data_IF_253287030226
#
_entry.id   IF_253287030226
#
_cell.length_a   1.000
_cell.length_b   1.000
_cell.length_c   1.000
_cell.angle_alpha   90.00
_cell.angle_beta   90.00
_cell.angle_gamma   90.00
#
_symmetry.space_group_name_H-M   'P 1'
#
loop_
_entity.id
_entity.type
_entity.pdbx_description
1 polymer ?
#
# COMPACT_ATOMS: atom_id res chain seq x y z
N UNK A 1 -2.66 -2.25 -10.23
CA UNK A 1 -2.69 -1.78 -8.89
C UNK A 1 -3.56 -0.65 -8.36
N UNK A 2 -4.40 -0.71 -6.69
CA UNK A 2 -5.54 -0.01 -6.74
C UNK A 2 -5.33 1.44 -6.35
N UNK A 3 -3.96 1.66 -5.57
CA UNK A 3 -3.33 2.99 -5.18
C UNK A 3 -3.00 4.17 -6.14
N UNK A 4 -2.51 3.58 -7.45
CA UNK A 4 -2.00 4.40 -8.53
C UNK A 4 -3.07 4.83 -9.17
N UNK A 5 -4.74 4.52 -8.89
CA UNK A 5 -5.39 5.46 -8.81
C UNK A 5 -6.26 5.83 -8.42
N UNK A 6 -5.51 6.50 -6.97
CA UNK A 6 -6.42 7.50 -6.25
C UNK A 6 -5.34 9.09 -6.84
N UNK A 7 -6.23 10.07 -6.39
CA UNK A 7 -6.30 11.42 -6.57
C UNK A 7 -6.30 12.16 -5.69
N UNK A 8 -5.79 13.79 -5.36
CA UNK A 8 -5.65 14.46 -4.42
C UNK A 8 -7.59 14.95 -4.37
N UNK A 9 -8.53 14.55 -5.40
CA UNK A 9 -9.72 15.24 -5.59
C UNK A 9 -10.66 13.69 -4.48
N UNK A 10 -9.75 12.55 -3.63
CA UNK A 10 -10.14 11.35 -3.34
C UNK A 10 -9.72 11.70 -1.70
N UNK A 11 -8.33 12.49 -1.40
CA UNK A 11 -7.91 12.43 0.05
C UNK A 11 -8.04 14.59 0.40
N UNK A 12 -8.39 15.05 -0.52
CA UNK A 12 -8.83 16.32 0.06
C UNK A 12 -9.56 16.81 1.34
N UNK A 13 -9.33 17.44 1.26
CA UNK A 13 -10.29 18.04 2.71
C UNK A 13 -10.88 19.05 2.25
N UNK A 14 -12.44 18.94 2.27
CA UNK A 14 -12.99 20.15 1.45
C UNK A 14 -14.02 21.38 2.31
N UNK A 15 -14.18 20.93 3.42
CA UNK A 15 -14.76 21.60 4.69
C UNK A 15 -13.30 23.02 4.86
N UNK A 16 -12.78 23.84 3.71
CA UNK A 16 -11.50 24.64 3.90
C UNK A 16 -12.17 25.33 5.39
N UNK A 17 -11.03 25.94 6.23
CA UNK A 17 -11.31 26.51 6.71
C UNK A 17 -10.65 27.93 6.46
N UNK A 18 -10.67 28.85 6.75
CA UNK A 18 -9.83 30.26 5.94
C UNK A 18 -9.74 31.16 7.04
N UNK A 19 -8.65 31.67 6.85
CA UNK A 19 -8.76 32.84 7.83
C UNK A 19 -9.13 33.52 7.74
N UNK A 20 -9.22 34.06 9.02
CA UNK A 20 -10.19 35.78 9.40
C UNK A 20 -9.55 36.33 10.22
N UNK A 21 -8.71 37.65 9.96
CA UNK A 21 -8.18 38.51 11.16
C UNK A 21 -9.05 38.67 12.30
N UNK A 22 -10.13 38.72 12.43
CA UNK A 22 -11.54 39.08 13.63
C UNK A 22 -11.41 38.22 14.47
N UNK A 23 -11.28 36.93 14.31
CA UNK A 23 -11.63 35.58 14.80
C UNK A 23 -9.99 35.49 15.14
N UNK A 24 -8.79 35.91 14.68
CA UNK A 24 -7.61 35.23 14.78
C UNK A 24 -6.94 33.87 16.03
N UNK A 25 -7.50 34.48 17.06
CA UNK A 25 -7.69 33.82 18.54
C UNK A 25 -8.18 32.31 18.02
N UNK A 26 -9.35 32.21 17.24
CA UNK A 26 -9.62 30.69 16.59
C UNK A 26 -8.82 30.06 15.65
N UNK A 27 -8.14 30.59 14.41
CA UNK A 27 -7.56 30.71 13.74
C UNK A 27 -6.20 30.04 14.38
N UNK A 28 -5.27 30.18 15.69
CA UNK A 28 -4.34 29.86 16.15
C UNK A 28 -4.84 28.28 16.80
N UNK A 29 -6.04 28.30 17.85
CA UNK A 29 -6.70 27.38 17.91
C UNK A 29 -6.85 26.37 17.07
N UNK A 30 -7.34 26.26 15.79
CA UNK A 30 -7.25 25.21 15.08
C UNK A 30 -5.89 24.84 14.17
N UNK A 31 -5.24 25.91 13.68
CA UNK A 31 -3.63 25.35 13.79
C UNK A 31 -3.08 24.48 14.69
N UNK A 32 -3.68 24.63 16.49
CA UNK A 32 -2.73 23.91 17.35
C UNK A 32 -3.43 22.85 17.54
N UNK A 33 -5.08 22.54 17.09
CA UNK A 33 -5.45 21.53 16.92
C UNK A 33 -5.61 20.36 16.03
N UNK A 34 -5.39 21.36 14.65
CA UNK A 34 -5.27 20.28 13.46
C UNK A 34 -3.76 19.76 13.24
N UNK A 35 -2.76 20.26 14.13
CA UNK A 35 -1.74 20.32 13.59
C UNK A 35 -0.82 20.81 12.29
N UNK A 36 -1.02 21.82 12.20
CA UNK A 36 -0.98 22.44 10.86
C UNK A 36 -0.64 23.80 10.81
N UNK A 37 0.07 24.91 10.13
CA UNK A 37 0.89 26.08 10.73
C UNK A 37 0.37 26.72 9.95
N UNK A 38 -0.49 26.19 8.53
CA UNK A 38 -1.06 27.55 7.60
C UNK A 38 -2.74 27.41 6.83
N UNK A 39 -3.24 28.65 7.09
CA UNK A 39 -4.55 28.46 6.47
C UNK A 39 -4.33 29.08 5.38
N UNK A 40 -5.76 28.35 4.46
CA UNK A 40 -6.15 29.70 3.50
C UNK A 40 -6.51 30.66 3.42
N UNK A 41 -6.42 31.71 2.65
CA UNK A 41 -7.14 33.28 2.01
C UNK A 41 -8.54 32.92 1.57
N UNK A 42 -9.62 33.59 1.50
CA UNK A 42 -10.45 33.38 0.95
C UNK A 42 -10.23 33.74 -0.82
N UNK A 43 -9.52 34.31 -1.00
CA UNK A 43 -9.56 35.06 -2.46
C UNK A 43 -8.21 33.82 -3.36
N UNK A 44 -8.21 32.63 -2.90
CA UNK A 44 -7.81 31.20 -3.18
C UNK A 44 -6.24 31.39 -3.81
N UNK A 45 -5.54 32.89 -3.64
CA UNK A 45 -4.32 33.26 -4.37
C UNK A 45 -3.62 33.41 -3.20
N UNK A 46 -3.91 32.84 -1.83
CA UNK A 46 -2.54 33.60 -0.76
C UNK A 46 -2.81 32.22 0.06
N UNK A 47 -2.24 32.45 1.39
CA UNK A 47 -2.45 31.64 2.93
C UNK A 47 -1.53 32.60 3.80
N UNK A 48 -2.02 32.18 5.09
CA UNK A 48 -1.60 32.67 5.98
C UNK A 48 -0.65 31.72 6.83
N UNK A 49 0.41 31.58 7.03
CA UNK A 49 1.13 30.80 7.16
C UNK A 49 1.53 31.37 9.23
N UNK A 50 1.40 30.64 9.97
CA UNK A 50 1.81 30.86 11.46
C UNK A 50 3.54 30.77 11.62
N UNK A 51 3.86 31.89 11.93
CA UNK A 51 5.41 32.25 11.95
C UNK A 51 5.49 32.74 13.31
N UNK A 52 6.59 32.31 14.25
CA UNK A 52 6.69 32.93 15.62
C UNK A 52 5.32 33.19 16.55
N UNK A 53 4.27 32.84 16.18
CA UNK A 53 3.14 32.90 16.86
C UNK A 53 2.44 34.08 15.74
N UNK A 54 2.74 34.41 15.03
CA UNK A 54 1.95 35.67 13.91
C UNK A 54 1.58 35.02 12.61
N UNK A 55 0.67 35.45 12.39
CA UNK A 55 0.43 34.56 10.67
C UNK A 55 0.95 35.78 10.10
N UNK A 56 1.69 35.41 9.21
CA UNK A 56 2.30 36.13 7.99
C UNK A 56 1.38 35.32 6.39
N UNK A 57 1.04 36.74 5.66
CA UNK A 57 0.47 36.33 4.15
C UNK A 57 1.51 35.97 3.18
N UNK A 58 1.39 35.16 2.79
CA UNK A 58 2.10 34.34 1.63
C UNK A 58 0.79 34.20 0.32
N UNK A 59 1.89 34.05 -0.62
CA UNK A 59 1.11 33.73 -2.33
C UNK A 59 0.74 31.98 -2.34
N UNK A 60 0.06 31.82 -2.89
CA UNK A 60 -0.28 30.07 -3.23
C UNK A 60 1.02 30.21 -4.83
N UNK A 61 2.20 29.81 -4.52
CA UNK A 61 2.85 29.28 -5.75
C UNK A 61 2.69 27.79 -6.23
N UNK A 62 3.10 27.60 -7.56
CA UNK A 62 3.13 26.36 -8.32
C UNK A 62 3.75 25.04 -6.95
N UNK A 63 4.49 25.51 -6.22
CA UNK A 63 4.73 24.59 -5.10
C UNK A 63 4.20 23.77 -4.29
N UNK A 64 2.55 24.74 -3.68
CA UNK A 64 2.16 25.01 -3.09
C UNK A 64 0.76 24.33 -3.56
N UNK A 65 0.52 24.03 -4.71
CA UNK A 65 -0.48 23.65 -5.33
C UNK A 65 -0.39 22.20 -5.73
N UNK A 66 -1.81 21.53 -6.03
CA UNK A 66 -1.82 20.33 -6.96
C UNK A 66 -3.05 20.96 -7.36
N UNK A 67 -3.40 19.56 -8.55
CA UNK A 67 -4.59 19.43 -8.96
C UNK A 67 -5.20 18.56 -8.39
N UNK A 68 -7.12 18.23 -8.27
CA UNK A 68 -7.51 17.48 -7.83
C UNK A 68 -7.53 16.38 -8.73
N UNK A 69 -7.10 15.94 -9.51
CA UNK A 69 -6.98 14.98 -10.90
C UNK A 69 -5.69 14.20 -10.60
N UNK A 70 -4.63 15.29 -10.25
CA UNK A 70 -3.34 14.17 -10.08
C UNK A 70 -3.17 13.32 -9.17
N UNK A 71 -2.38 12.25 -9.31
CA UNK A 71 -2.57 10.96 -8.52
C UNK A 71 -1.56 11.49 -7.43
N UNK A 72 -1.78 10.59 -6.29
CA UNK A 72 -1.33 11.16 -4.74
C UNK A 72 0.02 10.52 -4.83
N UNK A 73 -0.07 9.12 -5.29
CA UNK A 73 1.67 8.54 -5.62
C UNK A 73 2.44 9.05 -6.65
N UNK A 74 3.44 9.98 -6.77
CA UNK A 74 3.88 10.82 -7.46
C UNK A 74 5.19 11.36 -6.69
N UNK A 75 6.39 10.42 -7.39
CA UNK A 75 7.75 11.27 -7.00
C UNK A 75 7.61 12.85 -6.60
N UNK A 76 7.98 13.29 -7.68
CA UNK A 76 7.33 14.92 -7.82
C UNK A 76 6.41 15.57 -6.00
N UNK A 77 5.90 14.73 -5.39
CA UNK A 77 4.95 15.01 -4.07
C UNK A 77 6.17 15.78 -3.17
N UNK A 78 6.63 14.50 -2.71
CA UNK A 78 7.42 13.99 -1.85
C UNK A 78 8.56 15.45 -1.64
N UNK A 79 8.58 15.97 -2.91
CA UNK A 79 9.74 17.17 -3.45
C UNK A 79 9.04 18.01 -3.10
N UNK A 80 8.06 18.15 -3.60
CA UNK A 80 6.42 19.55 -3.09
C UNK A 80 6.54 19.52 -1.26
N UNK A 81 6.51 18.46 -0.42
CA UNK A 81 6.77 18.48 0.73
C UNK A 81 7.93 18.83 1.07
N UNK A 82 8.62 18.76 0.96
CA UNK A 82 10.44 18.93 1.26
C UNK A 82 10.29 20.22 1.37
N UNK A 83 9.98 20.92 0.06
CA UNK A 83 10.61 21.95 -0.49
C UNK A 83 9.83 23.40 -0.06
N UNK A 84 8.68 22.67 0.93
CA UNK A 84 7.66 23.94 1.75
C UNK A 84 8.61 23.65 3.18
N UNK A 85 8.04 24.80 4.10
CA UNK A 85 7.94 24.52 5.13
C UNK A 85 7.08 24.35 6.15
N UNK A 86 6.07 23.89 5.43
CA UNK A 86 4.79 23.63 5.90
C UNK A 86 4.23 22.52 5.36
N UNK A 87 3.31 21.77 6.03
CA UNK A 87 2.38 20.24 5.75
C UNK A 87 1.60 20.20 4.87
N UNK A 88 1.15 21.17 4.73
CA UNK A 88 -0.43 21.77 4.05
C UNK A 88 -0.34 21.63 2.82
N UNK A 89 -0.82 21.67 1.45
CA UNK A 89 -0.54 21.59 0.17
C UNK A 89 -2.31 22.35 -0.37
N UNK A 90 -2.56 22.63 -1.76
CA UNK A 90 -4.01 23.16 -1.45
C UNK A 90 -4.22 22.78 -2.98
N UNK A 91 -5.70 22.09 -2.87
CA UNK A 91 -5.74 21.41 -3.96
C UNK A 91 -7.11 22.47 -5.27
N UNK A 92 -6.59 22.54 -6.05
CA UNK A 92 -7.20 23.06 -7.11
C UNK A 92 -7.77 22.13 -8.03
N UNK A 93 -9.12 22.89 -8.78
CA UNK A 93 -10.19 21.89 -9.68
C UNK A 93 -10.08 23.08 -10.64
N UNK A 94 -9.51 23.61 -11.51
CA UNK A 94 -9.28 24.37 -12.60
C UNK A 94 -7.99 25.69 -11.44
N UNK A 95 -8.59 26.70 -11.42
CA UNK A 95 -8.68 27.64 -10.58
C UNK A 95 -9.50 28.00 -9.81
N UNK A 96 -9.88 27.00 -8.98
CA UNK A 96 -10.71 27.05 -8.15
C UNK A 96 -10.46 26.31 -6.56
N UNK A 97 -9.58 26.75 -5.89
CA UNK A 97 -9.16 26.13 -4.60
C UNK A 97 -10.60 25.30 -4.06
N UNK A 98 -10.35 24.01 -4.01
CA UNK A 98 -10.93 22.85 -3.89
C UNK A 98 -10.91 22.12 -2.68
N UNK A 99 -9.46 21.99 -1.75
CA UNK A 99 -9.68 21.33 -0.75
C UNK A 99 -8.32 21.80 -0.23
N UNK A 100 -7.62 21.05 0.93
CA UNK A 100 -6.61 21.14 0.93
C UNK A 100 -6.02 19.47 1.81
N UNK A 101 -4.77 19.51 1.64
CA UNK A 101 -3.90 18.43 1.52
C UNK A 101 -2.92 18.12 2.74
N UNK A 102 -2.67 17.43 3.98
CA UNK A 102 -2.11 17.37 4.94
C UNK A 102 -1.48 16.33 4.47
N UNK A 103 -0.11 15.76 4.85
CA UNK A 103 0.71 14.28 4.30
C UNK A 103 -0.03 13.35 5.21
N UNK A 104 -0.56 13.54 6.90
CA UNK A 104 -1.24 12.53 7.03
C UNK A 104 -2.98 11.98 6.91
N UNK A 105 -3.25 13.03 5.64
CA UNK A 105 -4.57 12.21 4.65
C UNK A 105 -4.16 10.88 3.98
N UNK A 106 -3.18 10.96 3.99
CA UNK A 106 -2.43 9.15 3.32
C UNK A 106 -2.87 8.07 4.71
N UNK A 107 -3.49 8.51 5.93
CA UNK A 107 -4.14 7.47 6.48
C UNK A 107 -5.79 7.42 6.63
N UNK A 108 -5.94 8.30 5.59
CA UNK A 108 -7.53 8.11 5.26
C UNK A 108 -8.08 6.79 4.86
N UNK A 109 -8.90 6.21 5.10
CA UNK A 109 -9.50 5.17 5.02
C UNK A 109 -9.54 4.46 3.48
N UNK A 110 -9.71 5.34 2.28
CA UNK A 110 -9.76 4.90 1.26
C UNK A 110 -8.17 5.02 0.81
N UNK A 111 -7.37 5.48 0.91
CA UNK A 111 -5.94 5.37 0.59
C UNK A 111 -5.60 3.87 1.40
N UNK A 112 -5.42 3.58 2.53
CA UNK A 112 -5.44 2.08 3.63
C UNK A 112 -6.18 1.27 2.50
N UNK A 113 -7.96 1.13 2.11
CA UNK A 113 -8.09 0.56 1.52
C UNK A 113 -7.26 -0.46 0.37
N UNK A 114 -6.58 0.80 -0.53
CA UNK A 114 -6.14 0.45 -1.50
C UNK A 114 -5.03 0.11 -1.42
N UNK A 115 -3.90 -0.01 -0.13
CA UNK A 115 -3.04 -0.57 -0.09
C UNK A 115 -3.06 -2.10 0.30
N UNK A 116 -4.37 -1.83 1.24
CA UNK A 116 -4.77 -3.22 1.52
C UNK A 116 -5.43 -4.51 -0.21
N UNK A 117 -5.76 -3.61 -0.58
CA UNK A 117 -6.34 -4.58 -1.99
C UNK A 117 -5.39 -4.79 -2.92
N UNK A 118 -4.10 -3.81 -3.19
CA UNK A 118 -2.91 -3.99 -3.68
C UNK A 118 -2.16 -5.14 -2.97
N UNK A 119 -2.07 -5.00 -1.95
CA UNK A 119 -1.00 -6.22 -0.77
C UNK A 119 -1.73 -7.98 -1.03
N UNK A 120 -3.18 -7.76 -0.83
CA UNK A 120 -3.83 -8.84 -0.64
C UNK A 120 -3.99 -9.50 -2.58
N UNK A 121 -3.63 -8.54 -3.19
CA UNK A 121 -3.30 -8.93 -4.70
C UNK A 121 -2.19 -9.80 -4.68
N UNK A 122 -1.25 -9.08 -4.44
CA UNK A 122 0.35 -9.42 -4.17
C UNK A 122 0.23 -11.10 -3.65
N UNK A 123 -0.45 -11.01 -2.52
CA UNK A 123 -0.58 -11.87 -1.64
C UNK A 123 -0.74 -13.50 -2.26
N UNK A 124 -2.09 -12.88 -2.76
CA UNK A 124 -2.61 -14.45 -3.84
C UNK A 124 -2.11 -14.62 -5.15
N UNK A 125 -1.29 -14.06 -5.57
CA UNK A 125 -0.34 -14.17 -6.35
C UNK A 125 0.68 -14.95 -5.90
N UNK A 126 1.08 -14.66 -4.73
CA UNK A 126 2.55 -15.33 -4.10
C UNK A 126 1.70 -16.78 -3.65
N UNK A 127 0.58 -16.79 -3.70
CA UNK A 127 0.57 -18.51 -3.09
C UNK A 127 -0.03 -18.77 -4.15
N UNK A 128 -0.18 -18.78 -5.70
CA UNK A 128 -0.70 -19.27 -7.12
C UNK A 128 0.60 -19.56 -7.60
N UNK A 129 1.66 -18.16 -7.18
CA UNK A 129 3.36 -18.84 -7.42
C UNK A 129 3.34 -20.23 -6.82
N UNK A 130 3.59 -20.10 -5.27
CA UNK A 130 4.22 -21.19 -4.86
C UNK A 130 3.68 -22.63 -5.20
N UNK A 131 2.16 -22.71 -5.02
CA UNK A 131 1.50 -23.80 -6.14
C UNK A 131 1.62 -24.02 -7.07
N UNK A 132 2.06 -23.45 -7.76
CA UNK A 132 2.73 -23.76 -9.02
C UNK A 132 3.84 -24.20 -9.05
N UNK A 133 4.76 -24.00 -8.57
CA UNK A 133 6.11 -24.33 -7.89
C UNK A 133 5.85 -26.22 -7.45
N UNK A 134 4.78 -26.40 -7.39
CA UNK A 134 4.52 -27.97 -6.61
C UNK A 134 4.73 -27.55 -5.05
N UNK A 135 4.67 -26.51 -4.28
CA UNK A 135 4.46 -26.37 -2.60
C UNK A 135 3.76 -26.74 -2.57
N UNK A 136 3.43 -27.39 -1.31
CA UNK A 136 1.87 -27.81 -0.99
C UNK A 136 2.13 -27.25 1.03
N UNK A 137 1.08 -27.03 1.53
CA UNK A 137 0.94 -27.24 2.96
C UNK A 137 1.95 -27.75 4.03
N UNK A 138 2.06 -28.79 3.21
CA UNK A 138 3.07 -29.86 4.17
C UNK A 138 4.89 -29.46 3.98
N UNK A 139 5.14 -28.73 3.26
CA UNK A 139 6.36 -28.12 2.93
C UNK A 139 6.73 -26.32 3.70
N UNK A 140 5.36 -26.13 4.14
CA UNK A 140 5.51 -24.95 4.98
C UNK A 140 5.42 -25.31 6.25
N UNK A 141 4.71 -26.55 7.02
CA UNK A 141 5.15 -27.08 7.94
C UNK A 141 6.02 -27.76 8.18
N UNK A 142 7.35 -28.18 7.17
CA UNK A 142 8.11 -28.54 6.96
C UNK A 142 9.29 -27.30 7.26
N UNK A 143 9.23 -26.47 7.08
CA UNK A 143 10.02 -25.56 6.87
C UNK A 143 9.96 -24.69 8.56
N UNK A 144 8.24 -24.95 9.13
CA UNK A 144 8.46 -24.08 10.40
C UNK A 144 9.28 -25.16 11.23
N UNK A 145 9.42 -26.52 11.00
CA UNK A 145 9.99 -27.61 11.56
C UNK A 145 11.73 -26.99 11.35
N UNK A 146 11.99 -26.85 10.29
CA UNK A 146 13.25 -26.61 10.25
C UNK A 146 13.69 -25.41 10.79
N UNK A 147 12.97 -24.31 10.94
CA UNK A 147 13.41 -23.08 11.27
C UNK A 147 13.39 -23.29 12.99
N UNK A 148 12.57 -24.10 13.41
CA UNK A 148 12.24 -23.95 14.99
C UNK A 148 13.56 -25.01 15.48
N UNK A 149 14.20 -25.58 14.55
CA UNK A 149 15.54 -26.42 14.68
C UNK A 149 17.02 -25.99 14.67
N UNK A 150 16.92 -24.36 13.84
CA UNK A 150 17.96 -24.03 13.60
C UNK A 150 18.12 -22.34 14.23
N UNK A 151 16.68 -21.58 15.04
CA UNK A 151 17.19 -20.33 15.42
C UNK A 151 16.72 -20.31 16.82
N UNK A 152 17.73 -20.56 18.05
CA UNK A 152 17.05 -20.72 19.30
C UNK A 152 16.09 -19.35 19.95
N UNK A 153 16.67 -18.08 19.07
CA UNK A 153 15.59 -16.87 19.96
C UNK A 153 14.28 -16.83 18.99
N UNK A 154 14.21 -17.83 18.01
CA UNK A 154 12.91 -17.52 17.52
C UNK A 154 12.10 -19.03 17.53
N UNK A 155 12.56 -19.98 18.09
CA UNK A 155 12.29 -21.37 18.15
C UNK A 155 10.83 -21.40 18.70
N UNK A 156 10.44 -20.60 19.49
CA UNK A 156 9.15 -20.15 20.40
C UNK A 156 7.75 -19.86 19.52
N UNK A 157 8.55 -18.98 18.74
CA UNK A 157 7.27 -18.65 17.55
C UNK A 157 6.82 -19.69 16.68
N UNK A 158 8.33 -20.42 16.15
CA UNK A 158 7.77 -21.75 15.06
C UNK A 158 7.09 -22.89 15.59
N UNK A 159 7.63 -23.21 16.73
CA UNK A 159 7.17 -24.16 17.66
C UNK A 159 5.32 -24.04 18.33
N UNK A 160 5.20 -22.35 18.27
CA UNK A 160 4.08 -21.97 18.71
C UNK A 160 2.98 -21.93 17.33
N UNK A 161 3.70 -21.63 16.06
CA UNK A 161 2.81 -21.74 15.08
C UNK A 161 2.63 -23.21 14.61
N UNK A 162 3.36 -23.86 14.53
CA UNK A 162 3.03 -25.58 14.35
C UNK A 162 1.98 -25.99 15.25
N UNK A 163 2.14 -26.05 16.99
CA UNK A 163 0.97 -26.17 17.62
C UNK A 163 -0.32 -25.44 17.37
N UNK A 164 -0.01 -23.92 16.79
CA UNK A 164 -1.48 -23.50 16.58
C UNK A 164 -2.13 -24.64 15.41
N UNK A 165 -1.55 -24.81 13.74
CA UNK A 165 -1.82 -25.55 13.23
C UNK A 165 -2.45 -26.99 12.92
N UNK A 166 -1.65 -27.90 13.99
CA UNK A 166 -1.85 -29.09 14.56
C UNK A 166 -3.37 -28.59 15.30
N UNK A 167 -3.46 -27.91 15.90
CA UNK A 167 -4.69 -27.35 16.72
C UNK A 167 -6.15 -27.46 15.46
N UNK A 168 -5.48 -26.94 14.46
CA UNK A 168 -6.51 -26.21 13.18
C UNK A 168 -6.24 -27.55 12.20
N UNK A 169 -5.97 -28.59 12.48
CA UNK A 169 -5.50 -29.43 11.28
C UNK A 169 -6.73 -29.55 10.10
N UNK A 170 -8.12 -29.95 10.58
CA UNK A 170 -8.97 -29.96 9.77
C UNK A 170 -9.47 -29.05 8.83
N UNK A 171 -8.78 -27.73 9.69
CA UNK A 171 -9.26 -26.63 8.66
C UNK A 171 -8.24 -26.92 7.50
N UNK A 172 -6.88 -26.86 7.99
CA UNK A 172 -5.58 -26.74 6.97
C UNK A 172 -6.14 -28.04 5.91
N UNK A 173 -6.94 -28.63 6.19
CA UNK A 173 -7.08 -29.82 5.52
C UNK A 173 -8.35 -29.66 4.64
N UNK A 174 -9.10 -28.80 5.01
CA UNK A 174 -10.54 -28.14 3.74
C UNK A 174 -10.44 -27.03 3.27
N UNK A 175 -9.55 -25.89 4.01
CA UNK A 175 -9.11 -24.74 3.12
C UNK A 175 -8.22 -25.49 1.92
N UNK A 176 -8.10 -24.08 0.61
CA UNK A 176 -7.27 -24.68 -0.13
C UNK A 176 -5.43 -24.46 0.32
N UNK A 177 -4.55 -24.78 -0.73
CA UNK A 177 -3.25 -24.27 -0.40
C UNK A 177 -2.54 -22.88 0.19
N UNK A 178 -1.93 -22.48 1.28
CA UNK A 178 -1.68 -21.71 1.67
C UNK A 178 -2.99 -20.69 1.99
N UNK A 179 -3.71 -21.03 2.68
CA UNK A 179 -5.08 -20.64 2.90
C UNK A 179 -4.88 -20.00 4.01
N UNK A 180 -3.95 -20.91 5.40
CA UNK A 180 -3.91 -20.57 6.89
C UNK A 180 -2.47 -19.70 6.95
N UNK A 181 -1.64 -19.64 6.07
CA UNK A 181 -0.21 -18.87 6.45
C UNK A 181 -0.68 -17.44 6.00
N UNK A 182 -0.21 -16.65 6.86
CA UNK A 182 -0.37 -15.05 6.62
C UNK A 182 1.32 -14.72 5.56
N UNK A 183 0.98 -13.31 5.28
CA UNK A 183 1.79 -12.99 3.94
C UNK A 183 3.61 -12.89 4.49
N UNK A 184 3.47 -12.94 5.76
CA UNK A 184 4.80 -13.07 6.82
C UNK A 184 5.56 -14.37 6.23
N UNK A 185 4.87 -15.41 6.64
CA UNK A 185 5.27 -16.76 6.59
C UNK A 185 5.63 -17.03 4.93
N UNK A 186 4.48 -16.32 3.91
CA UNK A 186 4.88 -17.02 2.37
C UNK A 186 6.10 -16.34 2.32
N UNK A 187 6.89 -15.08 2.61
CA UNK A 187 7.36 -14.21 2.53
C UNK A 187 8.44 -14.72 2.72
N UNK A 188 8.55 -15.14 4.19
CA UNK A 188 9.95 -16.12 4.90
C UNK A 188 10.59 -17.25 3.78
N UNK A 189 9.11 -18.01 4.11
CA UNK A 189 9.55 -19.71 2.89
C UNK A 189 9.87 -19.14 1.83
N UNK A 190 9.48 -18.20 0.92
CA UNK A 190 9.91 -18.31 -0.25
C UNK A 190 11.27 -17.85 -0.54
N UNK A 191 12.17 -17.25 0.54
CA UNK A 191 12.87 -16.88 -0.04
C UNK A 191 14.42 -18.09 1.48
N UNK A 192 13.29 -18.81 1.83
CA UNK A 192 14.50 -20.10 2.25
C UNK A 192 14.79 -21.49 1.64
N UNK A 193 16.45 -21.66 2.86
CA UNK A 193 16.58 -22.85 1.60
C UNK A 193 15.37 -24.13 1.45
N UNK A 194 14.29 -23.99 2.47
CA UNK A 194 13.50 -25.21 1.89
C UNK A 194 12.63 -24.91 0.75
N UNK A 195 12.00 -24.45 0.36
CA UNK A 195 11.29 -23.58 -0.75
C UNK A 195 12.84 -23.67 -1.87
N UNK A 196 14.07 -23.61 -1.47
CA UNK A 196 14.74 -23.55 -2.60
C UNK A 196 15.24 -21.71 -3.34
N UNK A 197 14.77 -21.17 -2.40
CA UNK A 197 14.78 -19.87 -2.75
C UNK A 197 13.56 -19.72 -3.73
N UNK A 198 12.75 -19.83 -3.65
CA UNK A 198 11.58 -19.86 -4.79
C UNK A 198 11.55 -18.37 -5.20
N UNK A 199 11.25 -17.40 -4.29
CA UNK A 199 10.98 -16.31 -4.53
C UNK A 199 12.36 -15.29 -3.64
N UNK A 200 13.15 -14.79 -3.94
CA UNK A 200 14.04 -14.07 -3.58
C UNK A 200 13.75 -12.75 -3.14
N UNK A 201 14.13 -12.28 -2.37
CA UNK A 201 14.52 -10.87 -2.11
C UNK A 201 15.38 -10.07 -1.45
N UNK A 202 15.38 -9.14 -1.45
CA UNK A 202 16.92 -7.89 -1.04
C UNK A 202 17.08 -6.82 -0.50
N UNK A 203 18.07 -7.09 0.00
CA UNK A 203 18.19 -5.80 0.82
C UNK A 203 18.27 -4.45 0.07
N UNK A 204 17.42 -3.53 0.48
CA UNK A 204 17.34 -1.96 -0.21
C UNK A 204 18.06 -0.84 0.78
N UNK A 205 18.62 0.26 0.46
CA UNK A 205 18.92 1.20 1.38
C UNK A 205 18.04 2.03 1.53
N UNK A 206 17.57 2.07 2.55
CA UNK A 206 16.81 3.61 2.91
C UNK A 206 17.69 4.24 3.60
N UNK A 207 17.93 5.93 3.56
CA UNK A 207 18.27 6.56 3.68
C UNK A 207 19.31 6.22 4.67
N UNK A 208 20.49 5.37 4.66
CA UNK A 208 21.40 4.52 5.03
C UNK A 208 21.47 3.29 5.93
N UNK A 209 20.18 3.06 5.90
CA UNK A 209 19.73 1.58 6.90
C UNK A 209 19.44 0.77 5.65
N UNK A 210 19.76 -0.86 5.78
CA UNK A 210 19.73 -2.25 4.66
C UNK A 210 18.24 -2.23 5.31
N UNK A 211 17.44 -2.05 4.61
CA UNK A 211 16.13 -2.84 5.15
C UNK A 211 15.76 -4.12 3.85
N UNK A 212 15.00 -4.88 4.66
CA UNK A 212 14.65 -5.83 3.60
C UNK A 212 13.35 -5.60 2.91
N UNK A 213 13.15 -6.27 1.74
CA UNK A 213 11.94 -5.81 0.33
C UNK A 213 11.17 -6.16 1.03
N UNK A 214 10.79 -7.65 1.84
CA UNK A 214 9.92 -8.24 2.13
C UNK A 214 9.47 -7.60 3.96
N UNK A 215 10.18 -6.65 4.56
CA UNK A 215 10.24 -5.86 5.87
C UNK A 215 9.18 -4.89 4.97
N UNK A 216 9.06 -4.23 4.12
CA UNK A 216 8.42 -3.21 3.66
C UNK A 216 6.89 -3.56 2.93
N UNK A 217 7.23 -4.60 2.63
CA UNK A 217 5.93 -5.20 2.24
C UNK A 217 4.80 -5.51 3.21
N UNK A 218 5.92 -6.07 4.54
CA UNK A 218 4.83 -6.69 5.66
C UNK A 218 4.47 -5.47 6.17
N UNK A 219 5.30 -4.28 5.96
CA UNK A 219 4.38 -2.60 6.91
C UNK A 219 3.20 -2.08 6.07
N UNK A 220 3.32 -2.20 4.89
CA UNK A 220 2.08 -1.80 4.28
C UNK A 220 0.85 -3.01 4.25
N UNK A 221 1.19 -4.20 5.12
CA UNK A 221 0.14 -4.76 5.56
C UNK A 221 -0.92 -4.10 6.65
N UNK A 222 0.55 -4.03 7.91
CA UNK A 222 0.32 -3.53 8.76
C UNK A 222 -0.55 -2.36 9.29
N UNK A 223 0.35 -1.57 8.12
CA UNK A 223 -0.67 0.12 8.26
C UNK A 223 -2.01 -0.15 7.61
N UNK A 224 -1.79 -1.05 6.78
CA UNK A 224 -3.78 -1.29 6.41
C UNK A 224 -4.61 -1.38 7.22
N UNK A 225 -3.99 -2.76 7.92
CA UNK A 225 -5.00 -3.77 8.78
C UNK A 225 -5.09 -2.51 10.63
N UNK A 226 -4.23 -1.69 10.64
CA UNK A 226 -4.02 -1.11 11.95
C UNK A 226 -3.88 0.52 12.09
N UNK A 227 -3.71 1.10 10.66
CA UNK A 227 -4.57 2.38 10.77
C UNK A 227 -5.62 3.06 10.88
N UNK A 228 -6.47 2.40 10.95
CA UNK A 228 -8.18 2.87 12.04
C UNK A 228 -8.04 3.34 13.41
N UNK A 229 -6.62 2.15 14.32
CA UNK A 229 -6.26 2.33 15.45
C UNK A 229 -5.01 2.97 15.40
N UNK A 230 -4.84 4.28 15.91
CA UNK A 230 -4.07 4.59 16.20
C UNK A 230 -3.25 4.47 17.75
N UNK A 231 -2.97 3.31 18.38
CA UNK A 231 -2.64 3.30 19.12
C UNK A 231 -1.13 2.26 19.56
N UNK A 232 -0.70 2.39 17.97
CA UNK A 232 1.21 2.60 18.23
C UNK A 232 1.10 3.50 16.81
N UNK A 233 1.58 4.80 17.23
CA UNK A 233 2.35 5.39 15.67
C UNK A 233 3.59 5.57 15.72
N UNK A 234 3.87 4.62 14.74
CA UNK A 234 5.35 4.57 14.20
C UNK A 234 5.85 4.85 13.11
N UNK A 235 7.09 5.25 12.43
CA UNK A 235 7.08 5.40 11.32
C UNK A 235 6.57 4.46 10.15
N UNK A 236 6.50 2.98 10.31
CA UNK A 236 6.43 2.08 9.47
C UNK A 236 4.76 1.63 9.90
N UNK A 237 3.95 1.68 10.64
CA UNK A 237 2.88 1.71 11.06
C UNK A 237 1.66 2.74 10.43
N UNK A 238 1.95 4.71 10.08
CA UNK A 238 1.19 5.40 9.66
C UNK A 238 2.27 6.68 9.31
N UNK A 239 1.42 7.65 8.55
CA UNK A 239 2.19 9.13 8.30
C UNK A 239 1.76 9.80 8.75
N UNK A 240 3.01 10.25 9.52
CA UNK A 240 2.97 11.04 10.78
C UNK A 240 3.88 12.48 10.63
N UNK A 241 4.81 12.02 9.47
CA UNK A 241 6.02 13.01 9.13
C UNK A 241 6.47 12.77 7.90
N UNK A 242 7.24 13.31 6.95
CA UNK A 242 7.53 13.53 5.46
C UNK A 242 8.54 12.36 5.48
N UNK A 243 9.14 12.30 6.11
CA UNK A 243 10.01 10.96 6.04
C UNK A 243 8.84 9.53 6.24
N UNK A 244 7.83 9.56 7.25
CA UNK A 244 7.29 8.09 6.93
C UNK A 244 6.28 7.97 5.80
N UNK A 245 5.84 9.70 5.19
CA UNK A 245 5.22 9.24 3.66
C UNK A 245 6.17 8.75 2.76
N UNK A 246 7.63 9.30 2.64
CA UNK A 246 8.60 8.78 1.97
C UNK A 246 8.77 7.22 1.97
N UNK A 247 9.02 6.81 3.19
CA UNK A 247 8.76 5.16 3.35
C UNK A 247 7.73 4.65 3.21
N UNK A 248 6.57 5.35 3.14
CA UNK A 248 5.15 4.40 2.46
C UNK A 248 5.51 4.55 0.70
N UNK A 249 5.76 5.64 0.29
CA UNK A 249 6.34 5.66 -1.47
C UNK A 249 7.35 4.57 -1.54
N UNK A 250 7.95 4.52 -0.78
CA UNK A 250 8.97 3.37 -1.24
C UNK A 250 8.72 1.76 -1.24
N UNK A 251 8.45 1.71 -0.17
CA UNK A 251 7.40 0.48 0.05
C UNK A 251 6.50 0.12 -0.99
N UNK A 252 5.68 1.19 -1.16
CA UNK A 252 4.45 0.84 -2.63
C UNK A 252 5.71 0.78 -3.74
N UNK A 253 6.37 0.86 -3.74
CA UNK A 253 7.26 0.66 -5.36
C UNK A 253 7.85 -0.31 -5.05
N UNK A 254 8.72 -0.57 -3.99
CA UNK A 254 8.57 -2.49 -4.04
C UNK A 254 8.03 -3.50 -3.75
N UNK A 255 6.69 -3.05 -3.11
CA UNK A 255 5.04 -3.64 -3.57
C UNK A 255 5.29 -3.78 -5.36
N UNK A 256 5.33 -2.71 -5.92
CA UNK A 256 4.82 -3.17 -7.26
C UNK A 256 5.80 -3.91 -7.87
N UNK A 257 6.98 -3.58 -7.76
CA UNK A 257 8.48 -4.17 -8.46
C UNK A 257 7.75 -5.65 -8.01
N UNK A 258 7.40 -6.07 -7.17
CA UNK A 258 7.27 -7.47 -6.15
C UNK A 258 5.92 -8.30 -7.03
N UNK A 259 5.19 -7.50 -7.43
CA UNK A 259 3.78 -7.89 -7.54
C UNK A 259 4.37 -8.25 -9.96
N UNK A 260 4.95 -7.31 -10.18
CA UNK A 260 5.44 -7.70 -11.26
C UNK A 260 6.43 -9.11 -11.70
N UNK A 261 7.22 -8.81 -10.89
CA UNK A 261 8.09 -10.12 -10.50
C UNK A 261 7.10 -11.48 -10.57
N UNK A 262 6.41 -11.25 -9.53
CA UNK A 262 5.47 -12.38 -9.38
C UNK A 262 4.91 -12.94 -10.49
N UNK A 263 4.00 -11.98 -10.85
CA UNK A 263 3.24 -12.28 -12.38
C UNK A 263 3.91 -12.77 -13.42
N UNK A 264 5.40 -11.78 -13.71
CA UNK A 264 6.23 -12.72 -14.77
C UNK A 264 6.58 -14.40 -14.32
N UNK A 265 7.32 -14.28 -13.11
CA UNK A 265 7.08 -16.06 -13.09
C UNK A 265 5.96 -16.98 -13.14
N UNK A 266 5.00 -16.46 -12.79
CA UNK A 266 3.20 -16.81 -12.94
C UNK A 266 3.27 -17.50 -14.92
N UNK A 267 3.29 -16.24 -15.35
CA UNK A 267 3.13 -16.28 -16.47
C UNK A 267 4.43 -16.87 -17.31
N UNK A 268 5.35 -17.22 -16.69
CA UNK A 268 6.61 -18.02 -17.54
C UNK A 268 6.51 -19.34 -17.34
N UNK A 269 5.44 -19.44 -16.34
CA UNK A 269 5.18 -21.04 -15.84
C UNK A 269 4.46 -22.03 -17.04
N UNK A 270 5.17 -22.86 -17.16
CA UNK A 270 4.59 -24.34 -18.30
C UNK A 270 3.13 -24.23 -17.99
N UNK A 271 2.78 -24.81 -16.79
CA UNK A 271 1.39 -25.54 -16.77
C UNK A 271 0.38 -24.42 -16.85
N UNK A 272 0.71 -22.95 -16.22
CA UNK A 272 -0.05 -21.67 -16.40
C UNK A 272 -0.58 -21.07 -17.55
N UNK A 273 0.98 -21.39 -18.52
CA UNK A 273 0.68 -21.23 -19.92
C UNK A 273 -0.70 -22.09 -21.00
N UNK A 274 -0.02 -23.78 -20.66
CA UNK A 274 -0.87 -24.49 -20.77
C UNK A 274 -2.51 -24.28 -20.20
N UNK A 275 -2.80 -23.86 -19.56
CA UNK A 275 -4.28 -23.52 -18.85
C UNK A 275 -4.65 -22.19 -19.85
N UNK A 276 -4.14 -21.14 -19.97
CA UNK A 276 -4.24 -20.07 -20.67
C UNK A 276 -4.61 -20.75 -22.29
N UNK A 277 -3.62 -21.17 -22.98
CA UNK A 277 -4.34 -21.77 -24.00
C UNK A 277 -5.03 -22.72 -23.97
N UNK A 278 -5.68 -23.47 -22.94
CA UNK A 278 -6.86 -24.41 -23.13
C UNK A 278 -8.17 -23.79 -22.80
N UNK A 279 -8.28 -22.65 -22.12
CA UNK A 279 -9.44 -21.63 -21.96
C UNK A 279 -9.28 -20.64 -22.70
N UNK A 280 -8.70 -20.17 -23.41
CA UNK A 280 -8.66 -19.65 -24.73
C UNK A 280 -9.10 -20.46 -25.75
N UNK A 281 -8.50 -21.49 -26.38
CA UNK A 281 -9.59 -22.23 -27.40
C UNK A 281 -10.81 -22.86 -26.70
N UNK A 282 -10.90 -23.02 -25.27
CA UNK A 282 -12.87 -23.45 -24.83
C UNK A 282 -13.29 -21.78 -25.19
N UNK A 283 -13.17 -21.30 -25.04
CA UNK A 283 -13.46 -19.73 -25.23
C UNK A 283 -13.51 -19.40 -26.91
N UNK A 284 -12.35 -19.78 -27.52
CA UNK A 284 -12.94 -19.48 -29.07
C UNK A 284 -13.84 -20.83 -29.93
N UNK A 285 -14.12 -21.68 -29.36
CA UNK A 285 -14.95 -22.81 -29.91
C UNK A 285 -16.27 -22.55 -29.40
N UNK A 286 -16.11 -21.85 -28.35
CA UNK A 286 -18.08 -21.57 -28.18
C UNK A 286 -18.34 -20.17 -28.63
N UNK A 287 -17.60 -19.20 -29.46
CA UNK A 287 -17.86 -18.06 -29.71
C UNK A 287 -18.06 -18.80 -31.26
N UNK A 288 -17.35 -19.65 -32.15
CA UNK A 288 -17.93 -20.16 -33.04
C UNK A 288 -18.57 -20.77 -33.20
N UNK A 289 -19.10 -21.42 -32.41
CA UNK A 289 -20.53 -22.45 -32.12
C UNK A 289 -21.70 -21.58 -32.05
N UNK A 290 -21.37 -20.57 -30.96
CA UNK A 290 -22.55 -19.79 -30.85
C UNK A 290 -22.92 -18.39 -31.17
N UNK A 291 -22.42 -17.88 -32.53
CA UNK A 291 -21.84 -16.37 -33.09
C UNK A 291 -24.07 -15.91 -33.01
N UNK A 292 -23.63 -14.91 -33.08
CA UNK A 292 -22.99 -13.39 -32.29
C UNK A 292 -23.24 -13.20 -30.81
N UNK A 293 -23.86 -13.74 -30.27
CA UNK A 293 -24.58 -13.83 -28.82
C UNK A 293 -23.39 -14.17 -27.75
N UNK A 294 -22.66 -15.06 -28.55
CA UNK A 294 -22.02 -15.57 -27.18
C UNK A 294 -20.17 -14.44 -27.18
N UNK A 295 -19.74 -13.70 -28.54
CA UNK A 295 -18.89 -12.50 -28.02
C UNK A 295 -19.08 -11.36 -27.34
N UNK A 296 -21.18 -11.41 -26.89
CA UNK A 296 -21.10 -10.14 -26.01
C UNK A 296 -20.90 -10.20 -24.82
N UNK A 297 -21.38 -12.08 -24.71
CA UNK A 297 -20.99 -12.55 -22.73
C UNK A 297 -19.29 -12.61 -22.63
N UNK A 298 -18.68 -12.86 -23.52
CA UNK A 298 -17.17 -12.86 -23.57
C UNK A 298 -16.17 -11.27 -23.23
N UNK A 299 -16.82 -10.32 -24.25
CA UNK A 299 -16.60 -9.28 -23.84
C UNK A 299 -16.88 -8.09 -22.43
N UNK A 300 -18.32 -8.42 -22.41
CA UNK A 300 -18.76 -7.58 -21.34
C UNK A 300 -19.30 -6.87 -21.57
N UNK A 301 -19.87 -6.53 -22.88
CA UNK A 301 -20.48 -5.62 -23.29
C UNK A 301 -22.21 -6.06 -23.51
#
# INVERSE_FOLDING_TARGET
MEHLKLTFGDIAQRGILYYDKEVEKACHSICETLKIDNMPDYDSAHYFQLQNGQFQRKSINEENKLQSRDRIFEEELIKKFNANTHNVLFVFKGDVLSGIVHFSDYNQTKVLQAIQDDVLTFERKLRQYLFLKNFRNEDMLKYFEYRAGKNEHSKHYYEGRLHQLDKRKEELNQLGEFQMFDLKDLLEFGNDAPSKNAFQYEKVDLQGRDIYESTMVNSLRNMAMHGKNPIEMDEESSVYSIESLEYLFHALKILETFTYRIEKLIADHEDYKKSVIMDNRSKLEIIYQHHPKAINYFMGN
#
